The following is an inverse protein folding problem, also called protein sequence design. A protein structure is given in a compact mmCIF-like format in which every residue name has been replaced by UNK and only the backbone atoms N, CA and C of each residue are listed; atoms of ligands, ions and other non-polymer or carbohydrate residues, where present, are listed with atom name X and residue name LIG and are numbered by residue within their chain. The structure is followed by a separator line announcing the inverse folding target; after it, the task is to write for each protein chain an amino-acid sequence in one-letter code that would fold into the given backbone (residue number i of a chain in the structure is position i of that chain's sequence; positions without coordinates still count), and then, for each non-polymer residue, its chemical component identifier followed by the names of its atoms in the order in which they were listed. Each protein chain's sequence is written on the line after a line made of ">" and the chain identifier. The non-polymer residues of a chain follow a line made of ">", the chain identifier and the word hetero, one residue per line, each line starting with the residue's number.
data_IF_399429708164
#
_entry.id   IF_399429708164
#
_cell.length_a   1.000
_cell.length_b   1.000
_cell.length_c   1.000
_cell.angle_alpha   90.00
_cell.angle_beta   90.00
_cell.angle_gamma   90.00
#
_symmetry.space_group_name_H-M   'P 1'
#
loop_
_entity.id
_entity.type
_entity.pdbx_description
1 polymer ?
#
# COMPACT_ATOMS: atom_id res chain seq x y z
N UNK A 1 6.34 -27.95 -19.64
CA UNK A 1 5.56 -28.09 -20.95
C UNK A 1 5.09 -26.79 -21.62
N UNK A 2 5.57 -26.00 -22.56
CA UNK A 2 4.79 -24.49 -22.85
C UNK A 2 3.52 -24.79 -24.06
N UNK A 3 2.35 -24.67 -23.33
CA UNK A 3 0.84 -24.96 -24.53
C UNK A 3 1.67 -24.21 -25.94
N UNK A 4 1.46 -24.88 -26.59
CA UNK A 4 1.78 -23.82 -28.28
C UNK A 4 0.47 -22.69 -28.10
N UNK A 5 1.25 -21.43 -28.39
CA UNK A 5 0.13 -20.16 -28.16
C UNK A 5 -0.18 -19.68 -26.76
N UNK A 6 0.48 -20.02 -25.69
CA UNK A 6 0.67 -19.04 -24.56
C UNK A 6 1.24 -17.87 -24.37
N UNK A 7 0.71 -16.73 -23.99
CA UNK A 7 1.28 -15.70 -23.75
C UNK A 7 2.37 -15.68 -22.81
N UNK A 8 3.68 -15.85 -23.26
CA UNK A 8 5.09 -15.99 -22.61
C UNK A 8 5.05 -14.48 -21.22
N UNK A 9 5.37 -15.29 -20.14
CA UNK A 9 5.70 -13.92 -19.05
C UNK A 9 7.08 -13.01 -19.83
N UNK A 10 6.46 -11.84 -19.55
CA UNK A 10 8.10 -10.51 -20.10
C UNK A 10 8.77 -10.74 -19.23
N UNK A 11 10.23 -10.65 -19.57
CA UNK A 11 11.07 -10.58 -19.02
C UNK A 11 11.13 -9.75 -17.32
N UNK A 12 10.52 -8.22 -17.95
CA UNK A 12 10.32 -7.16 -17.24
C UNK A 12 8.80 -6.48 -17.02
N UNK A 13 8.64 -7.43 -15.71
CA UNK A 13 6.89 -7.27 -15.30
C UNK A 13 7.13 -6.03 -14.56
N UNK A 14 8.15 -5.79 -13.62
CA UNK A 14 8.22 -4.59 -13.02
C UNK A 14 8.14 -3.00 -13.21
N UNK A 15 8.38 -3.04 -15.15
CA UNK A 15 8.48 -1.45 -15.82
C UNK A 15 6.57 -1.49 -16.25
N UNK A 16 6.37 -2.19 -16.38
CA UNK A 16 4.54 -2.04 -17.35
C UNK A 16 4.07 -2.33 -16.44
N UNK A 17 2.55 -1.53 -17.02
CA UNK A 17 0.88 -1.74 -16.31
C UNK A 17 1.00 -3.20 -16.98
N UNK A 18 0.47 -3.82 -15.26
CA UNK A 18 0.07 -5.44 -15.61
C UNK A 18 -0.93 -5.34 -16.52
N UNK A 19 -1.87 -4.29 -17.25
CA UNK A 19 -2.56 -4.50 -17.89
C UNK A 19 -2.51 -4.93 -19.47
N UNK A 20 -1.12 -3.33 -19.80
CA UNK A 20 -0.16 -3.70 -20.52
C UNK A 20 0.21 -5.10 -21.10
N UNK A 21 0.94 -5.46 -19.76
CA UNK A 21 2.03 -7.06 -20.13
C UNK A 21 0.71 -8.13 -20.47
N UNK A 22 -0.33 -7.85 -19.69
CA UNK A 22 -1.54 -8.91 -20.08
C UNK A 22 -2.22 -8.93 -21.67
N UNK A 23 -1.48 -7.97 -22.19
CA UNK A 23 -2.38 -7.56 -23.48
C UNK A 23 -4.22 -6.90 -23.78
N UNK A 24 -4.35 -5.99 -21.99
CA UNK A 24 -5.66 -6.06 -21.94
C UNK A 24 -5.59 -4.06 -22.29
N UNK A 25 -4.85 -3.49 -22.86
CA UNK A 25 -4.71 -2.18 -23.33
C UNK A 25 -6.10 -1.49 -23.32
N UNK A 26 -6.62 -1.71 -24.15
CA UNK A 26 -8.16 -0.91 -24.44
C UNK A 26 -8.82 -1.75 -23.58
N UNK A 27 -8.98 -2.67 -22.75
CA UNK A 27 -9.98 -3.91 -22.70
C UNK A 27 -10.19 -3.07 -21.13
N UNK A 28 -10.68 -2.29 -20.64
CA UNK A 28 -10.24 -1.45 -19.04
C UNK A 28 -11.23 -2.42 -17.86
N UNK A 29 -12.42 -3.11 -18.89
CA UNK A 29 -13.26 -3.79 -18.50
C UNK A 29 -12.99 -4.79 -17.85
N UNK A 30 -12.46 -5.73 -18.67
CA UNK A 30 -11.79 -6.86 -18.41
C UNK A 30 -10.87 -7.09 -17.40
N UNK A 31 -9.92 -5.88 -17.49
CA UNK A 31 -9.16 -5.88 -16.32
C UNK A 31 -9.71 -5.85 -14.97
N UNK A 32 -10.47 -5.06 -15.06
CA UNK A 32 -11.34 -4.90 -13.58
C UNK A 32 -12.26 -6.03 -13.04
N UNK A 33 -12.83 -6.91 -14.09
CA UNK A 33 -13.19 -8.11 -13.79
C UNK A 33 -11.75 -9.07 -13.27
N UNK A 34 -10.44 -9.02 -14.01
CA UNK A 34 -9.70 -9.83 -13.81
C UNK A 34 -9.29 -9.21 -12.45
N UNK A 35 -9.02 -8.63 -11.93
CA UNK A 35 -8.69 -7.94 -10.45
C UNK A 35 -9.25 -8.12 -9.41
N UNK A 36 -10.85 -7.47 -10.05
CA UNK A 36 -12.21 -7.81 -8.56
C UNK A 36 -12.06 -9.65 -8.33
N UNK A 37 -11.93 -10.47 -9.41
CA UNK A 37 -11.48 -11.87 -9.23
C UNK A 37 -10.53 -12.41 -8.56
N UNK A 38 -9.25 -12.19 -8.80
CA UNK A 38 -8.10 -12.04 -8.48
C UNK A 38 -7.95 -11.50 -6.43
N UNK A 39 -8.58 -10.46 -6.59
CA UNK A 39 -8.47 -10.06 -4.93
C UNK A 39 -9.29 -10.95 -4.52
N UNK A 40 -10.53 -11.64 -4.79
CA UNK A 40 -11.63 -12.31 -3.78
C UNK A 40 -10.69 -13.90 -3.53
N UNK A 41 -9.91 -14.67 -4.72
CA UNK A 41 -9.33 -15.65 -4.66
C UNK A 41 -7.92 -15.64 -3.50
N UNK A 42 -7.30 -14.27 -3.53
CA UNK A 42 -6.14 -14.08 -2.39
C UNK A 42 -6.68 -14.06 -1.58
N UNK A 43 -8.20 -13.18 -0.96
CA UNK A 43 -8.65 -12.91 0.18
C UNK A 43 -8.78 -14.56 1.05
N UNK A 44 -9.58 -15.57 0.24
CA UNK A 44 -10.17 -17.01 0.15
C UNK A 44 -9.55 -17.95 0.69
N UNK A 45 -7.54 -18.05 -0.28
CA UNK A 45 -6.54 -18.82 -0.23
C UNK A 45 -5.72 -18.37 0.39
N UNK A 46 -5.04 -17.31 0.30
CA UNK A 46 -3.64 -17.07 0.91
C UNK A 46 -3.80 -16.08 1.83
N UNK A 47 -2.82 -16.27 3.14
CA UNK A 47 -2.42 -15.81 4.44
C UNK A 47 -2.16 -14.05 3.90
N UNK A 48 -3.46 -12.95 3.89
CA UNK A 48 -3.34 -11.63 3.58
C UNK A 48 -2.01 -11.21 4.77
N UNK A 49 -1.73 -11.52 5.72
CA UNK A 49 -0.69 -10.88 6.94
C UNK A 49 0.88 -11.54 6.07
N UNK A 50 1.13 -12.33 5.64
CA UNK A 50 2.83 -12.91 4.82
C UNK A 50 2.99 -12.20 3.51
N UNK A 51 4.29 -12.23 3.54
CA UNK A 51 4.83 -11.60 1.60
C UNK A 51 4.63 -13.30 0.91
N UNK A 52 4.41 -13.01 -0.18
CA UNK A 52 3.84 -14.19 -1.44
C UNK A 52 5.28 -15.17 -1.16
N UNK A 53 6.59 -14.24 -1.11
CA UNK A 53 7.76 -15.67 -0.98
C UNK A 53 7.33 -16.18 0.38
N UNK A 54 6.93 -16.15 0.72
CA UNK A 54 6.72 -16.45 2.65
C UNK A 54 5.88 -17.78 2.54
N UNK A 55 4.76 -17.77 1.80
CA UNK A 55 3.82 -18.41 1.59
C UNK A 55 4.14 -20.19 1.81
N UNK A 56 3.16 -20.59 2.15
CA UNK A 56 3.12 -22.04 1.96
C UNK A 56 3.61 -22.76 0.43
N UNK A 57 3.60 -23.33 0.24
CA UNK A 57 4.29 -24.19 -1.08
C UNK A 57 2.93 -24.14 -1.93
N UNK A 58 2.15 -25.03 -0.81
CA UNK A 58 0.89 -26.18 -1.37
C UNK A 58 -0.34 -24.50 -1.67
N UNK A 59 -0.45 -23.98 -0.40
CA UNK A 59 -0.62 -23.28 -0.75
C UNK A 59 -0.86 -21.84 -1.82
N UNK A 60 0.03 -21.87 -2.58
CA UNK A 60 0.19 -21.01 -3.65
C UNK A 60 0.02 -21.75 -4.91
N UNK A 61 0.08 -23.01 -4.71
CA UNK A 61 -0.33 -23.88 -6.07
C UNK A 61 -1.82 -24.17 -6.03
N UNK A 62 -2.36 -24.17 -4.89
CA UNK A 62 -3.51 -24.19 -4.52
C UNK A 62 -4.73 -22.69 -5.41
N UNK A 63 -3.85 -21.80 -4.69
CA UNK A 63 -4.21 -20.71 -5.10
C UNK A 63 -3.95 -20.71 -7.18
N UNK A 64 -2.66 -21.13 -7.74
CA UNK A 64 -3.20 -20.85 -8.66
C UNK A 64 -4.09 -21.67 -9.30
N UNK A 65 -4.20 -23.00 -8.95
CA UNK A 65 -5.28 -23.66 -9.28
C UNK A 65 -6.61 -23.25 -9.63
N UNK A 66 -7.15 -22.66 -7.92
CA UNK A 66 -8.03 -22.18 -7.75
C UNK A 66 -8.49 -20.58 -8.79
N UNK A 67 -7.29 -20.01 -9.39
CA UNK A 67 -7.21 -19.02 -9.93
C UNK A 67 -7.67 -19.36 -11.47
N UNK A 68 -6.79 -20.28 -11.65
CA UNK A 68 -7.21 -20.67 -13.31
C UNK A 68 -8.65 -21.34 -13.71
N UNK A 69 -9.03 -22.14 -12.88
CA UNK A 69 -10.24 -22.65 -12.68
C UNK A 69 -11.40 -22.00 -12.30
N UNK A 70 -11.25 -20.80 -11.29
CA UNK A 70 -12.29 -19.57 -11.43
C UNK A 70 -12.46 -18.43 -12.72
N UNK A 71 -11.48 -18.66 -13.27
CA UNK A 71 -11.56 -17.46 -14.61
C UNK A 71 -10.09 -18.17 -15.46
N UNK A 72 -10.95 -19.06 -16.21
CA UNK A 72 -10.66 -19.35 -17.69
C UNK A 72 -9.92 -18.67 -18.56
N UNK A 73 -9.90 -17.57 -18.63
CA UNK A 73 -8.97 -16.33 -19.87
C UNK A 73 -7.67 -16.45 -18.95
N UNK A 74 -7.61 -16.77 -17.98
CA UNK A 74 -5.78 -16.93 -17.36
C UNK A 74 -4.94 -17.93 -18.12
N UNK A 75 -5.84 -19.18 -19.02
CA UNK A 75 -5.01 -20.12 -19.26
C UNK A 75 -4.32 -19.96 -20.74
N UNK A 76 -4.53 -18.72 -21.03
CA UNK A 76 -3.80 -18.10 -22.28
C UNK A 76 -2.87 -17.48 -21.74
N UNK A 77 -2.05 -17.78 -21.05
CA UNK A 77 -1.19 -17.28 -20.31
C UNK A 77 -0.41 -18.24 -19.51
N UNK A 78 1.36 -17.96 -19.81
CA UNK A 78 2.34 -19.04 -19.22
C UNK A 78 2.39 -19.15 -17.79
N UNK A 79 2.15 -20.36 -17.72
CA UNK A 79 2.07 -20.86 -15.91
C UNK A 79 1.22 -19.25 -15.33
N UNK A 80 0.07 -18.88 -15.89
CA UNK A 80 -1.07 -18.05 -15.52
C UNK A 80 0.03 -16.81 -14.70
N UNK A 81 0.87 -16.36 -14.81
CA UNK A 81 1.74 -15.37 -14.79
C UNK A 81 1.23 -14.25 -14.80
N UNK A 82 0.34 -13.93 -14.62
CA UNK A 82 -0.26 -12.57 -14.66
C UNK A 82 -1.48 -12.62 -12.72
N UNK A 83 -1.52 -13.67 -12.62
CA UNK A 83 -2.34 -14.14 -11.05
C UNK A 83 -1.24 -14.37 -10.18
N UNK A 84 -0.12 -14.90 -10.33
CA UNK A 84 1.58 -14.47 -9.54
C UNK A 84 2.00 -13.45 -9.24
N UNK A 85 2.18 -12.59 -10.59
CA UNK A 85 1.94 -11.09 -10.06
C UNK A 85 0.92 -10.22 -9.56
N UNK A 86 0.36 -10.08 -9.96
CA UNK A 86 -1.04 -9.77 -9.11
C UNK A 86 -1.25 -9.84 -7.35
N UNK A 87 -0.81 -11.22 -6.89
CA UNK A 87 -0.53 -11.63 -6.13
C UNK A 87 0.60 -10.97 -5.14
N UNK A 88 1.69 -11.07 -5.87
CA UNK A 88 2.90 -10.27 -5.24
C UNK A 88 2.68 -9.15 -4.89
N UNK A 89 1.93 -8.02 -5.95
CA UNK A 89 2.19 -6.76 -6.03
C UNK A 89 1.09 -6.57 -4.94
N UNK A 90 0.09 -7.28 -4.55
CA UNK A 90 -1.40 -7.17 -3.90
C UNK A 90 -0.79 -7.25 -2.77
N UNK A 91 -0.52 -8.40 -1.88
CA UNK A 91 0.38 -8.82 -0.91
C UNK A 91 1.21 -8.10 -0.30
N UNK A 92 2.02 -7.05 -1.07
CA UNK A 92 3.02 -5.79 -0.92
C UNK A 92 2.53 -5.22 -0.41
N UNK A 93 1.31 -4.47 -0.99
CA UNK A 93 0.32 -3.04 -0.84
C UNK A 93 -0.36 -3.32 0.70
N UNK A 94 -0.76 -4.67 0.59
CA UNK A 94 -1.56 -4.84 2.06
C UNK A 94 -0.73 -4.25 3.37
N UNK A 95 0.32 -5.11 3.30
CA UNK A 95 1.37 -4.55 4.03
C UNK A 95 2.00 -3.11 3.99
N UNK A 96 2.17 -2.80 3.19
CA UNK A 96 2.67 -1.12 3.46
C UNK A 96 1.37 -0.74 3.53
N UNK A 97 0.34 -0.77 3.41
CA UNK A 97 -1.24 0.07 4.09
C UNK A 97 -1.21 0.48 5.55
N UNK A 98 -0.71 1.16 6.34
CA UNK A 98 -0.87 1.37 7.50
C UNK A 98 -2.15 1.22 8.37
N UNK A 99 -2.55 0.74 9.34
CA UNK A 99 -3.84 0.70 10.03
C UNK A 99 -4.94 1.84 9.69
N UNK A 100 -4.11 3.29 9.79
CA UNK A 100 -5.13 4.47 9.33
C UNK A 100 -5.52 4.39 7.68
N UNK A 101 -4.87 3.66 6.65
CA UNK A 101 -5.30 3.77 5.33
C UNK A 101 -6.45 2.53 5.07
N UNK A 102 -6.27 1.88 6.22
CA UNK A 102 -6.63 0.63 6.18
C UNK A 102 -8.42 0.77 6.10
N UNK A 103 -8.72 1.45 7.20
CA UNK A 103 -10.32 2.11 7.29
C UNK A 103 -10.61 2.83 5.94
N UNK A 104 -9.94 3.82 4.76
CA UNK A 104 -10.49 4.05 3.62
C UNK A 104 -10.45 3.26 2.78
N UNK A 105 -9.64 2.55 2.55
CA UNK A 105 -9.50 1.38 1.69
C UNK A 105 -10.67 0.19 1.91
N UNK A 106 -11.33 0.17 3.01
CA UNK A 106 -12.12 -0.99 3.61
C UNK A 106 -13.57 -0.56 3.44
N UNK A 107 -13.99 1.01 3.17
CA UNK A 107 -15.04 1.71 2.60
C UNK A 107 -14.78 1.41 1.34
N UNK A 108 -13.81 2.16 0.56
CA UNK A 108 -14.08 1.59 -0.91
C UNK A 108 -14.19 0.38 -1.50
N UNK A 109 -13.40 -0.66 -0.99
CA UNK A 109 -13.79 -2.17 -1.25
C UNK A 109 -15.26 -2.01 -0.55
N UNK A 110 -15.83 -1.81 0.29
CA UNK A 110 -17.49 -2.42 0.92
C UNK A 110 -17.81 -1.74 -0.35
N UNK A 111 -17.90 -0.35 -0.75
CA UNK A 111 -18.89 -0.13 -1.84
C UNK A 111 -18.69 -0.61 -3.67
N UNK A 112 -17.25 -0.74 -3.89
CA UNK A 112 -17.04 -1.77 -5.02
C UNK A 112 -17.77 -3.20 -4.89
N UNK A 113 -17.54 -3.84 -3.46
CA UNK A 113 -18.47 -4.70 -3.34
C UNK A 113 -20.30 -5.12 -3.48
N UNK A 114 -20.99 -3.50 -3.00
CA UNK A 114 -22.18 -3.83 -2.94
C UNK A 114 -23.17 -3.01 -4.09
N UNK A 115 -22.17 -2.40 -5.32
CA UNK A 115 -22.39 -1.46 -6.77
C UNK A 115 -23.45 -2.35 -7.22
N UNK A 116 -23.98 -3.55 -7.06
CA UNK A 116 -25.37 -4.45 -7.42
C UNK A 116 -25.98 -4.03 -6.77
N UNK A 117 -26.98 -3.43 -7.37
CA UNK A 117 -28.75 -2.96 -7.06
C UNK A 117 -29.14 -3.36 -5.72
N UNK A 118 -29.61 -2.59 -4.83
CA UNK A 118 -30.55 -2.88 -4.27
C UNK A 118 -29.92 -3.52 -2.39
N UNK A 119 -29.16 -3.20 -1.58
CA UNK A 119 -28.83 -3.52 -0.16
C UNK A 119 -28.09 -2.76 0.24
N UNK A 120 -28.95 -1.29 0.61
CA UNK A 120 -28.34 -0.12 1.30
C UNK A 120 -28.48 -0.84 2.96
N UNK A 121 -29.85 -1.44 2.99
CA UNK A 121 -30.31 -1.57 4.42
C UNK A 121 -29.47 -2.61 5.15
N UNK A 122 -28.72 -3.81 4.28
CA UNK A 122 -28.06 -4.64 5.03
C UNK A 122 -26.78 -4.11 5.17
N UNK A 123 -25.69 -3.60 4.98
CA UNK A 123 -24.97 -2.77 5.49
C UNK A 123 -24.32 -2.06 6.64
N UNK A 124 -25.88 -1.81 7.11
CA UNK A 124 -25.67 -1.04 8.46
C UNK A 124 -25.28 -2.53 9.80
N UNK A 125 -25.73 -3.78 9.38
CA UNK A 125 -26.57 -4.35 10.89
C UNK A 125 -24.74 -5.46 10.79
N UNK A 126 -23.73 -5.46 9.32
CA UNK A 126 -23.09 -6.43 9.59
C UNK A 126 -21.59 -5.11 9.66
N UNK A 127 -22.00 -4.18 9.40
CA UNK A 127 -20.79 -3.38 10.56
C UNK A 127 -20.81 -2.89 11.49
N UNK A 128 -21.40 -3.23 12.25
CA UNK A 128 -21.64 -3.27 14.04
C UNK A 128 -20.92 -4.83 14.28
N UNK A 129 -21.43 -5.72 13.64
CA UNK A 129 -20.12 -6.85 13.71
C UNK A 129 -19.22 -6.71 14.14
N UNK A 130 -18.62 -6.30 12.56
CA UNK A 130 -16.97 -5.98 12.31
C UNK A 130 -16.35 -5.01 13.26
N UNK A 131 -16.97 -3.88 13.59
CA UNK A 131 -16.41 -3.05 14.73
C UNK A 131 -15.81 -3.39 16.32
N UNK A 132 -16.74 -4.77 16.53
CA UNK A 132 -16.86 -5.24 17.88
C UNK A 132 -15.34 -6.38 17.73
N UNK A 133 -15.33 -7.23 16.37
CA UNK A 133 -14.08 -7.88 16.59
C UNK A 133 -13.10 -6.95 16.32
N UNK A 134 -12.82 -5.99 16.03
CA UNK A 134 -11.32 -4.88 15.82
C UNK A 134 -11.39 -4.63 17.79
N UNK A 135 -12.84 -4.33 18.50
CA UNK A 135 -12.74 -3.84 19.90
C UNK A 135 -12.32 -4.64 20.13
N UNK A 136 -12.77 -6.16 20.49
CA UNK A 136 -12.09 -7.11 21.33
C UNK A 136 -10.66 -7.74 21.41
N UNK A 137 -10.25 -7.22 19.67
CA UNK A 137 -8.71 -7.90 19.89
C UNK A 137 -7.67 -6.40 20.75
N UNK A 138 -8.27 -5.72 21.21
CA UNK A 138 -7.96 -4.55 21.73
C UNK A 138 -8.00 -4.22 23.08
N UNK A 139 -8.31 -5.14 23.90
CA UNK A 139 -9.17 -5.04 25.17
C UNK A 139 -8.69 -6.69 26.40
N UNK A 140 -8.46 -7.68 25.07
CA UNK A 140 -7.54 -9.21 25.93
C UNK A 140 -6.73 -9.44 25.75
N UNK A 141 -6.15 -8.99 26.22
CA UNK A 141 -4.24 -9.40 26.17
C UNK A 141 -3.54 -9.21 27.52
N UNK A 142 -4.24 -9.55 28.64
CA UNK A 142 -3.23 -9.41 29.87
C UNK A 142 -3.76 -10.59 31.16
N UNK A 143 -5.29 -11.27 30.88
CA UNK A 143 -5.64 -11.89 31.93
C UNK A 143 -6.15 -13.40 31.12
N UNK A 144 -5.50 -14.40 31.00
CA UNK A 144 -5.97 -15.36 30.47
C UNK A 144 -5.07 -16.49 30.44
N UNK A 145 -3.92 -16.53 30.95
CA UNK A 145 -2.77 -17.88 30.98
C UNK A 145 -2.68 -18.51 32.36
N UNK A 146 -3.16 -18.21 32.76
CA UNK A 146 -3.25 -19.23 34.21
C UNK A 146 -4.74 -19.92 34.36
N UNK A 147 -4.70 -21.50 34.01
CA UNK A 147 -5.53 -22.30 34.63
C UNK A 147 -5.92 -23.04 33.47
N UNK A 148 -4.90 -24.29 32.83
CA UNK A 148 -5.40 -25.36 32.24
C UNK A 148 -4.52 -26.29 32.24
N UNK A 149 -4.83 -26.53 33.68
CA UNK A 149 -4.14 -28.12 34.21
C UNK A 149 -5.32 -28.70 34.94
N UNK A 150 -6.23 -29.06 34.49
CA UNK A 150 -6.31 -30.67 35.27
C UNK A 150 -7.86 -31.21 34.31
N UNK A 151 -7.57 -32.83 34.64
CA UNK A 151 -8.63 -33.71 34.15
C UNK A 151 -9.60 -33.48 32.89
N UNK A 152 -9.40 -34.86 32.02
CA UNK A 152 -10.15 -36.08 32.38
C UNK A 152 -9.91 -37.56 31.07
N UNK A 153 -8.98 -37.85 31.57
CA UNK A 153 -8.88 -39.58 32.11
C UNK A 153 -10.49 -39.71 31.36
N UNK A 154 -10.10 -41.09 30.20
CA UNK A 154 -11.19 -42.33 30.09
C UNK A 154 -10.94 -42.58 28.43
N UNK A 155 -10.12 -44.09 28.41
CA UNK A 155 -10.50 -45.13 27.09
C UNK A 155 -11.50 -45.41 27.07
N UNK A 156 -11.97 -46.59 25.91
CA UNK A 156 -11.39 -47.06 26.10
C UNK A 156 -11.44 -47.92 24.63
N UNK A 157 -10.14 -48.99 23.46
CA UNK A 157 -10.68 -50.54 22.98
C UNK A 157 -10.89 -50.45 21.75
N UNK A 158 -9.90 -50.85 20.97
CA UNK A 158 -10.05 -51.37 19.76
C UNK A 158 -10.81 -52.36 19.00
N UNK A 159 -11.21 -52.96 18.15
CA UNK A 159 -9.87 -53.81 17.67
C UNK A 159 -10.07 -53.81 15.58
N UNK A 160 -8.56 -54.38 15.40
CA UNK A 160 -8.38 -55.10 14.48
C UNK A 160 -9.15 -55.05 12.95
N UNK A 161 -8.36 -54.73 11.89
CA UNK A 161 -8.39 -54.96 10.87
C UNK A 161 -6.84 -54.86 10.01
N UNK A 162 -5.96 -55.76 9.84
CA UNK A 162 -4.74 -55.75 8.70
C UNK A 162 -5.86 -56.59 7.60
N UNK A 163 -4.96 -57.11 5.89
CA UNK A 163 -3.93 -56.42 5.62
C UNK A 163 -3.89 -55.73 4.36
N UNK A 164 -2.92 -55.19 3.83
CA UNK A 164 -2.02 -56.13 2.76
C UNK A 164 -1.15 -54.97 1.81
N UNK A 165 -0.06 -55.67 2.10
CA UNK A 165 1.57 -54.62 1.41
C UNK A 165 1.49 -55.74 -0.01
N UNK A 166 1.67 -54.89 -1.33
CA UNK A 166 3.02 -55.01 -2.30
C UNK A 166 3.32 -53.61 -2.53
N UNK A 167 4.55 -53.52 -3.12
CA UNK A 167 5.89 -53.76 -3.13
C UNK A 167 6.65 -52.79 -3.69
N UNK A 168 7.82 -52.09 -3.24
CA UNK A 168 8.77 -51.34 -3.73
C UNK A 168 9.18 -51.37 -5.03
N UNK A 169 9.10 -50.69 -5.97
CA UNK A 169 10.06 -50.53 -6.99
C UNK A 169 10.94 -49.85 -6.96
N UNK A 170 11.98 -50.67 -7.98
CA UNK A 170 13.62 -49.94 -7.53
C UNK A 170 14.06 -48.45 -7.70
N UNK A 171 14.79 -48.01 -7.42
CA UNK A 171 15.55 -47.30 -7.37
C UNK A 171 16.37 -46.29 -8.65
N UNK A 172 15.73 -45.73 -9.39
CA UNK A 172 16.55 -45.22 -10.49
C UNK A 172 17.36 -43.85 -9.55
N UNK A 173 18.95 -44.63 -9.47
CA UNK A 173 20.00 -43.42 -9.34
C UNK A 173 20.15 -42.51 -10.04
N UNK A 174 19.70 -41.09 -9.96
CA UNK A 174 19.66 -40.17 -10.95
C UNK A 174 20.90 -39.44 -10.58
N UNK A 175 22.32 -39.66 -11.59
CA UNK A 175 23.53 -39.21 -11.24
C UNK A 175 23.47 -37.32 -11.70
N UNK A 176 23.74 -37.22 -9.94
CA UNK A 176 23.89 -35.31 -9.91
C UNK A 176 25.31 -35.16 -10.33
N UNK A 177 25.49 -34.53 -11.38
CA UNK A 177 26.79 -33.55 -12.15
C UNK A 177 27.23 -32.28 -11.49
N UNK A 178 27.73 -31.98 -10.98
CA UNK A 178 28.10 -30.77 -10.22
C UNK A 178 29.04 -29.98 -11.30
N UNK A 179 28.28 -28.78 -11.65
CA UNK A 179 29.00 -27.78 -11.83
C UNK A 179 27.62 -26.73 -12.43
N UNK A 180 27.90 -25.10 -12.34
CA UNK A 180 29.22 -24.54 -12.37
C UNK A 180 28.48 -23.49 -11.01
N UNK A 181 29.27 -22.72 -10.14
CA UNK A 181 29.55 -21.51 -9.53
C UNK A 181 30.14 -20.31 -10.13
N UNK A 182 29.46 -19.76 -11.11
CA UNK A 182 30.08 -18.20 -11.31
C UNK A 182 30.55 -17.40 -10.43
N UNK A 183 32.04 -17.54 -10.33
CA UNK A 183 33.14 -15.90 -9.23
C UNK A 183 31.58 -14.64 -9.03
N UNK A 184 31.83 -14.29 -7.84
CA UNK A 184 31.40 -12.91 -7.75
C UNK A 184 32.76 -11.92 -7.85
N UNK A 185 32.46 -10.94 -8.64
CA UNK A 185 33.42 -10.34 -8.90
C UNK A 185 32.86 -8.93 -8.20
N UNK A 186 33.75 -8.90 -6.45
CA UNK A 186 33.74 -7.47 -6.34
C UNK A 186 34.68 -6.35 -7.01
N UNK A 187 33.64 -5.27 -7.80
CA UNK A 187 34.23 -4.47 -7.91
C UNK A 187 34.14 -3.12 -6.57
N UNK A 188 35.36 -2.95 -5.96
CA UNK A 188 36.47 -2.19 -4.96
C UNK A 188 35.83 -0.75 -5.93
N UNK A 189 35.44 0.50 -5.07
CA UNK A 189 36.00 0.97 -4.43
C UNK A 189 36.30 2.86 -5.19
N UNK A 190 35.79 3.53 -4.92
CA UNK A 190 36.19 5.10 -5.01
C UNK A 190 35.89 6.02 -3.76
N UNK A 191 36.84 6.29 -3.18
CA UNK A 191 36.67 7.52 -2.03
C UNK A 191 36.35 8.86 -2.00
N UNK A 192 36.41 9.57 -1.12
CA UNK A 192 35.55 10.51 -1.28
C UNK A 192 36.22 12.03 -1.61
N UNK A 193 36.35 13.35 -2.42
CA UNK A 193 36.60 14.15 -2.50
C UNK A 193 36.24 15.71 -1.41
N UNK A 194 36.64 15.50 -0.04
CA UNK A 194 36.84 17.14 0.56
C UNK A 194 37.45 17.78 -0.63
N UNK A 195 37.15 19.06 -0.62
CA UNK A 195 37.86 20.28 -0.59
C UNK A 195 37.48 21.58 0.11
N UNK A 196 38.08 22.69 0.07
CA UNK A 196 38.23 23.64 1.36
C UNK A 196 37.79 25.09 0.90
N UNK A 197 37.18 25.47 2.52
CA UNK A 197 37.82 26.97 2.25
C UNK A 197 38.20 27.89 1.51
N UNK A 198 37.84 28.80 1.31
CA UNK A 198 38.21 30.01 0.80
C UNK A 198 37.56 31.48 1.52
N UNK A 199 38.60 32.34 2.50
CA UNK A 199 38.41 32.99 3.42
C UNK A 199 38.80 34.18 2.48
N UNK A 200 37.81 35.05 1.98
CA UNK A 200 37.84 35.89 0.74
C UNK A 200 37.42 37.65 1.89
N UNK A 201 38.21 37.81 2.73
CA UNK A 201 38.45 39.42 3.01
C UNK A 201 38.24 40.75 2.38
N UNK A 202 36.93 40.92 1.72
CA UNK A 202 37.02 41.90 0.75
C UNK A 202 36.31 43.20 1.63
N UNK A 203 36.85 43.84 2.05
CA UNK A 203 36.43 45.63 2.76
C UNK A 203 36.03 46.56 1.17
N UNK A 204 34.98 46.98 1.32
CA UNK A 204 34.62 47.73 0.48
C UNK A 204 32.56 48.28 0.84
N UNK A 205 32.48 49.50 0.09
CA UNK A 205 32.37 50.31 0.97
C UNK A 205 30.90 51.05 1.56
N UNK A 206 31.11 52.08 2.86
CA UNK A 206 29.77 52.44 3.84
C UNK A 206 28.44 53.06 2.46
N UNK A 207 27.80 52.14 1.95
CA UNK A 207 26.14 52.34 2.05
C UNK A 207 25.32 52.93 2.91
N UNK A 208 24.86 54.17 2.81
CA UNK A 208 24.26 54.59 3.67
C UNK A 208 22.47 53.99 3.89
N UNK A 209 22.39 53.30 4.78
CA UNK A 209 21.69 51.98 5.78
C UNK A 209 19.99 53.05 5.18
N UNK A 210 19.18 52.44 3.93
CA UNK A 210 17.87 52.90 3.64
C UNK A 210 16.87 52.17 5.05
N UNK A 211 15.86 52.37 5.75
CA UNK A 211 15.56 52.08 6.39
C UNK A 211 14.66 50.73 6.09
N UNK A 212 14.63 49.28 6.71
CA UNK A 212 14.11 48.16 6.62
C UNK A 212 12.51 48.17 6.45
N UNK A 213 12.09 48.58 4.87
CA UNK A 213 10.22 48.51 4.47
C UNK A 213 10.41 47.11 5.31
N UNK A 214 9.97 47.57 6.60
CA UNK A 214 9.16 46.39 6.88
C UNK A 214 7.90 46.26 6.36
N UNK A 215 7.87 45.11 4.89
CA UNK A 215 6.64 44.64 4.49
C UNK A 215 6.16 44.30 5.55
N UNK A 216 4.72 44.65 5.73
CA UNK A 216 3.60 44.09 6.83
C UNK A 216 3.67 43.05 6.78
N UNK A 217 4.01 41.84 7.49
CA UNK A 217 3.83 40.33 7.61
C UNK A 217 2.25 40.49 7.78
N UNK A 218 1.50 40.12 6.70
CA UNK A 218 0.22 39.98 6.83
C UNK A 218 -0.40 38.58 7.68
N UNK A 219 -0.46 38.66 9.11
CA UNK A 219 -0.90 37.46 9.78
C UNK A 219 -1.68 36.58 9.16
N UNK A 220 -0.92 34.86 8.98
CA UNK A 220 -1.28 34.11 8.35
C UNK A 220 -3.33 33.94 8.90
N UNK A 221 -3.38 34.23 10.46
CA UNK A 221 -4.35 34.20 10.85
C UNK A 221 -5.61 35.07 10.69
N UNK A 222 -5.03 36.07 10.24
CA UNK A 222 -6.16 37.43 9.57
C UNK A 222 -6.60 36.57 8.29
N UNK A 223 -5.67 36.13 7.48
CA UNK A 223 -5.99 36.06 5.85
C UNK A 223 -7.14 35.03 5.91
N UNK A 224 -6.71 33.57 6.58
CA UNK A 224 -7.62 32.95 6.86
C UNK A 224 -8.95 33.37 7.02
N UNK A 225 -8.88 33.48 8.32
CA UNK A 225 -10.45 34.30 9.06
C UNK A 225 -11.09 35.08 7.75
N UNK A 226 -10.18 35.63 7.21
CA UNK A 226 -11.46 36.17 6.30
C UNK A 226 -11.82 35.51 4.56
N UNK A 227 -11.01 33.79 5.01
CA UNK A 227 -11.09 33.15 3.90
C UNK A 227 -12.40 32.01 4.44
N UNK A 228 -12.02 31.79 5.38
CA UNK A 228 -12.67 30.35 5.85
C UNK A 228 -13.07 30.61 7.31
N UNK A 229 -14.15 31.47 7.39
CA UNK A 229 -14.57 31.88 8.77
C UNK A 229 -14.80 30.65 10.07
N UNK A 230 -15.42 29.52 9.16
CA UNK A 230 -15.46 27.87 10.14
C UNK A 230 -14.85 27.21 10.64
N UNK A 231 -13.59 27.49 10.16
CA UNK A 231 -12.39 27.18 11.18
C UNK A 231 -11.20 27.82 11.91
N UNK A 232 -11.62 28.24 12.89
CA UNK A 232 -10.83 29.49 13.69
C UNK A 232 -9.78 28.35 14.11
N UNK A 233 -9.91 27.22 14.71
CA UNK A 233 -8.19 26.72 14.73
C UNK A 233 -7.58 25.84 13.76
N UNK A 234 -7.55 26.51 12.48
CA UNK A 234 -6.46 25.94 10.85
C UNK A 234 -5.41 26.77 11.18
N UNK A 235 -5.85 27.77 11.82
CA UNK A 235 -4.73 28.89 11.93
C UNK A 235 -3.69 28.44 12.82
N UNK A 236 -3.68 28.01 14.07
CA UNK A 236 -3.39 27.22 15.23
C UNK A 236 -2.43 26.24 14.61
N UNK A 237 -3.06 25.60 14.36
CA UNK A 237 -2.67 24.16 13.58
C UNK A 237 -1.62 23.99 12.46
N UNK A 238 -2.09 25.04 11.56
CA UNK A 238 -0.73 25.36 11.01
C UNK A 238 0.23 26.40 10.95
N UNK A 239 0.57 27.02 12.63
CA UNK A 239 1.65 27.00 13.40
C UNK A 239 2.34 26.18 13.81
N UNK A 240 1.23 25.26 14.56
CA UNK A 240 1.99 24.25 14.87
C UNK A 240 2.83 23.67 14.14
N UNK A 241 2.46 23.18 12.69
CA UNK A 241 3.19 22.20 11.94
C UNK A 241 4.21 23.04 11.21
N UNK A 242 4.43 24.35 11.71
CA UNK A 242 5.27 25.30 11.16
C UNK A 242 5.13 25.91 10.02
N UNK A 243 3.65 26.38 9.77
CA UNK A 243 3.55 27.18 8.93
C UNK A 243 2.62 28.37 9.73
N UNK A 244 3.73 29.42 9.85
CA UNK A 244 2.94 30.47 10.31
C UNK A 244 3.05 31.83 9.44
N UNK A 245 3.42 31.90 7.87
CA UNK A 245 3.74 32.67 7.38
C UNK A 245 2.53 32.42 6.17
N UNK A 246 1.58 33.48 5.73
CA UNK A 246 1.37 32.89 3.88
C UNK A 246 1.89 32.90 3.10
N UNK A 247 3.47 33.18 2.90
CA UNK A 247 4.57 32.52 2.15
C UNK A 247 4.58 30.88 2.21
N UNK A 248 4.88 30.73 3.39
CA UNK A 248 5.42 29.31 3.92
C UNK A 248 3.90 28.61 3.29
N UNK A 249 2.27 29.11 3.61
CA UNK A 249 1.45 28.81 2.85
C UNK A 249 1.27 28.66 1.52
N UNK A 250 1.90 29.46 0.73
CA UNK A 250 2.17 29.69 -0.54
C UNK A 250 2.75 28.54 -0.97
N UNK A 251 4.04 28.47 -0.73
CA UNK A 251 5.08 27.23 -1.09
C UNK A 251 4.18 26.24 -1.14
N UNK A 252 3.47 25.93 -0.77
CA UNK A 252 2.51 24.36 -0.75
C UNK A 252 1.86 24.09 -1.74
N UNK A 253 1.99 25.38 -2.82
CA UNK A 253 1.06 25.26 -4.32
C UNK A 253 2.14 24.09 -5.16
N UNK A 254 3.31 24.50 -4.81
CA UNK A 254 4.77 23.60 -5.55
C UNK A 254 4.56 22.39 -5.23
N UNK A 255 4.16 21.80 -4.22
CA UNK A 255 3.87 20.14 -4.02
C UNK A 255 3.13 19.47 -4.66
N UNK A 256 3.48 18.64 -5.41
CA UNK A 256 2.53 17.30 -5.61
C UNK A 256 1.11 17.30 -4.85
N UNK A 257 -0.30 17.55 -5.02
CA UNK A 257 -1.59 17.67 -4.51
C UNK A 257 -1.49 16.19 -3.55
N UNK A 258 -0.99 15.17 -4.11
CA UNK A 258 -1.05 14.07 -2.92
C UNK A 258 0.04 14.03 -1.80
N UNK A 259 0.95 14.82 -1.77
CA UNK A 259 1.99 15.46 -0.99
C UNK A 259 1.30 16.30 0.06
N UNK A 260 0.93 17.73 -0.62
CA UNK A 260 0.00 18.64 0.13
C UNK A 260 -1.34 18.27 1.05
N UNK A 261 -2.31 17.08 0.82
CA UNK A 261 -3.11 16.40 1.14
C UNK A 261 -2.73 15.52 2.22
N UNK A 262 -1.44 14.70 2.02
CA UNK A 262 -0.93 13.66 2.99
C UNK A 262 -0.60 14.40 4.12
N UNK A 263 0.60 15.77 4.21
CA UNK A 263 0.92 16.90 4.70
C UNK A 263 -0.22 17.33 5.69
N UNK A 264 -1.47 17.84 5.00
CA UNK A 264 -2.41 18.48 5.71
C UNK A 264 -3.35 17.64 6.96
N UNK A 265 -3.25 15.96 6.03
CA UNK A 265 -3.67 14.99 7.18
C UNK A 265 -2.89 14.91 8.30
N UNK A 266 -1.44 14.25 7.71
CA UNK A 266 -1.26 13.43 8.90
C UNK A 266 -0.07 14.35 9.52
N UNK A 267 0.26 15.67 8.94
CA UNK A 267 0.89 16.76 10.03
C UNK A 267 0.58 17.59 10.61
N UNK A 268 -0.92 17.93 9.97
CA UNK A 268 -1.70 19.33 10.58
C UNK A 268 -3.10 18.64 11.45
N UNK A 269 -3.28 17.41 11.02
CA UNK A 269 -4.13 16.79 11.24
C UNK A 269 -5.28 17.61 10.84
N UNK A 270 -5.64 17.81 9.84
CA UNK A 270 -7.03 18.34 9.23
C UNK A 270 -7.95 17.00 8.98
N UNK A 271 -9.60 17.20 9.20
CA UNK A 271 -9.87 16.58 8.31
C UNK A 271 -10.14 16.54 6.77
N UNK A 272 -10.90 15.27 6.51
CA UNK A 272 -10.57 15.63 4.80
C UNK A 272 -11.69 16.79 4.28
N UNK A 273 -12.57 17.39 4.89
CA UNK A 273 -13.10 18.57 4.20
C UNK A 273 -12.47 20.14 4.73
N UNK A 274 -11.71 20.37 5.87
CA UNK A 274 -10.76 20.78 5.67
C UNK A 274 -9.33 20.86 5.67
N UNK A 275 -9.28 19.99 4.70
CA UNK A 275 -7.69 19.51 4.19
C UNK A 275 -8.45 20.05 2.45
N UNK A 276 -9.74 19.64 1.88
CA UNK A 276 -9.83 20.71 0.72
C UNK A 276 -10.59 21.94 1.00
N UNK A 277 -11.09 22.67 1.87
CA UNK A 277 -11.20 23.84 1.70
C UNK A 277 -9.63 24.79 1.85
N UNK A 278 -8.68 24.12 2.50
CA UNK A 278 -7.18 24.95 2.35
C UNK A 278 -6.51 24.90 0.93
N UNK A 279 -6.70 23.34 0.07
CA UNK A 279 -6.49 23.23 -0.76
C UNK A 279 -7.43 24.33 -2.13
N UNK A 280 -8.53 24.33 -2.09
CA UNK A 280 -9.34 25.64 -2.68
C UNK A 280 -8.61 26.88 -2.37
N UNK A 281 -8.27 27.26 -1.86
CA UNK A 281 -7.71 28.60 -1.25
C UNK A 281 -6.55 28.80 -1.38
N UNK A 282 -5.90 27.28 -1.59
CA UNK A 282 -4.64 27.51 -2.42
C UNK A 282 -5.00 27.78 -4.23
N UNK A 283 -5.95 27.46 -4.54
CA UNK A 283 -6.00 27.23 -5.62
C UNK A 283 -6.64 28.76 -6.00
N UNK A 284 -7.49 29.12 -5.55
CA UNK A 284 -8.29 31.00 -5.74
C UNK A 284 -6.51 31.53 -5.60
N UNK A 285 -5.73 31.58 -5.06
CA UNK A 285 -4.45 32.41 -5.07
C UNK A 285 -3.37 32.21 -6.66
N UNK A 286 -3.84 31.16 -6.85
CA UNK A 286 -2.88 30.44 -8.11
C UNK A 286 -3.87 31.45 -9.24
N UNK A 287 -4.92 31.60 -9.33
CA UNK A 287 -5.72 31.88 -9.96
C UNK A 287 -5.02 34.07 -10.49
N UNK A 288 -5.29 34.80 -8.67
CA UNK A 288 -5.06 35.66 -8.58
C UNK A 288 -3.97 35.92 -9.24
N UNK A 289 -2.80 35.47 -8.37
CA UNK A 289 -1.33 35.84 -9.11
C UNK A 289 -0.87 35.74 -10.67
N UNK A 290 -2.10 35.02 -11.55
CA UNK A 290 -1.85 35.24 -12.73
C UNK A 290 -2.69 36.24 -12.85
N UNK A 291 -2.55 36.87 -12.74
CA UNK A 291 -3.24 38.28 -13.00
C UNK A 291 -2.60 40.20 -12.78
N UNK A 292 -1.72 39.91 -12.10
CA UNK A 292 -0.86 41.41 -11.59
C UNK A 292 0.26 40.76 -12.26
#
# INVERSE_FOLDING_TARGET
>A
MVRAGSIPRPAYCSRLSLQRAMRLGDDYIAFKKFTKHMRKVIDDVLDTSMRYSDQDADAVDNYLRVAVTSYPPLMKYDDAWPATIYAQKRLREIRTFTPQKRVGWLNEWLNDRYEGEGTAQRLTEDMSGMQRIVKLEAVEEEEEWAGFADAISEGPSEPAASPTVPEPSPFIAFSLSPASTPTFVSRMSSSPTSSPVAEGTGASPLHVAAPPTRIASTSLSALLASRVPDLPDLPAKLAAAGVATHAELRSFRSLPERQRLAFLRDDVQLSPLQSMHVDTVLGEWAMRGALG
#
